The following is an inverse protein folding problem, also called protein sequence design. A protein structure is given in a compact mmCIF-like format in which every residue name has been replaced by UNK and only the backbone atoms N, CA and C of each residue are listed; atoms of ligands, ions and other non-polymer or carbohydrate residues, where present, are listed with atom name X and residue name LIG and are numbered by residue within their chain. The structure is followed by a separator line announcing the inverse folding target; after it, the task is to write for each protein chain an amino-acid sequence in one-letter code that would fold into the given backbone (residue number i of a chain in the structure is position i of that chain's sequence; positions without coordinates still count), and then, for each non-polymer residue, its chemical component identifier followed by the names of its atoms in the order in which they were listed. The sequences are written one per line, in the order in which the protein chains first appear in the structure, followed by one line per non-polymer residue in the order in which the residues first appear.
data_IF_864359270770
#
_entry.id   IF_864359270770
#
_cell.length_a   1.000
_cell.length_b   1.000
_cell.length_c   1.000
_cell.angle_alpha   90.00
_cell.angle_beta   90.00
_cell.angle_gamma   90.00
#
_symmetry.space_group_name_H-M   'P 1'
#
loop_
_entity.id
_entity.type
_entity.pdbx_description
1 polymer ?
#
# COMPACT_ATOMS: atom_id res chain seq x y z
N UNK A 1 -10.25 -31.23 -15.73
CA UNK A 1 -9.57 -30.29 -14.71
C UNK A 1 -9.39 -29.06 -15.07
N UNK A 2 -10.21 -28.36 -14.30
CA UNK A 2 -10.01 -26.85 -14.48
C UNK A 2 -9.02 -26.26 -14.44
N UNK A 3 -8.46 -25.11 -15.37
CA UNK A 3 -7.04 -24.58 -15.29
C UNK A 3 -6.79 -23.08 -14.97
N UNK A 4 -5.90 -22.87 -14.23
CA UNK A 4 -5.71 -22.01 -13.04
C UNK A 4 -4.13 -21.17 -13.50
N UNK A 5 -3.98 -20.35 -14.14
CA UNK A 5 -2.87 -19.43 -14.50
C UNK A 5 -2.00 -18.73 -12.96
N UNK A 6 -0.87 -19.06 -12.85
CA UNK A 6 -0.24 -18.17 -11.49
C UNK A 6 0.16 -17.08 -12.11
N UNK A 7 0.19 -16.07 -12.11
CA UNK A 7 0.48 -14.78 -12.90
C UNK A 7 1.99 -13.94 -12.07
N UNK A 8 2.20 -14.37 -10.90
CA UNK A 8 3.12 -14.28 -10.09
C UNK A 8 3.37 -14.93 -9.22
N UNK A 9 4.92 -14.63 -8.39
CA UNK A 9 4.86 -15.67 -7.48
C UNK A 9 4.12 -15.72 -6.40
N UNK A 10 4.00 -17.33 -5.79
CA UNK A 10 2.58 -17.40 -5.07
C UNK A 10 3.61 -18.09 -3.94
N UNK A 11 2.55 -18.45 -2.37
CA UNK A 11 3.62 -19.18 -1.37
C UNK A 11 3.13 -20.75 -2.04
N UNK A 12 4.61 -21.59 -2.03
CA UNK A 12 4.74 -22.89 -2.57
C UNK A 12 3.76 -23.96 -1.80
N UNK A 13 3.27 -23.78 -0.77
CA UNK A 13 2.53 -24.51 -0.20
C UNK A 13 0.83 -24.38 -1.68
N UNK A 14 0.21 -23.21 -0.94
CA UNK A 14 -0.72 -22.97 -2.03
C UNK A 14 -0.33 -23.48 -3.39
N UNK A 15 0.39 -22.95 -4.24
CA UNK A 15 1.18 -23.82 -5.26
C UNK A 15 0.52 -25.28 -5.19
N UNK A 16 1.20 -26.15 -4.11
CA UNK A 16 0.81 -26.99 -4.41
C UNK A 16 -0.64 -27.90 -3.91
N UNK A 17 -0.62 -26.83 -3.31
CA UNK A 17 -2.37 -27.73 -3.39
C UNK A 17 -3.10 -27.07 -4.54
N UNK A 18 -3.08 -26.61 -5.04
CA UNK A 18 -3.42 -25.89 -6.70
C UNK A 18 -2.91 -26.74 -7.59
N UNK A 19 -1.77 -27.13 -7.59
CA UNK A 19 -1.42 -28.66 -8.89
C UNK A 19 -2.07 -29.69 -8.10
N UNK A 20 -2.74 -30.49 -7.15
CA UNK A 20 -3.78 -31.47 -6.86
C UNK A 20 -4.74 -31.19 -7.59
N UNK A 21 -5.59 -30.31 -7.39
CA UNK A 21 -7.32 -30.39 -7.73
C UNK A 21 -7.20 -29.55 -8.84
N UNK A 22 -6.12 -28.90 -9.92
CA UNK A 22 -6.26 -28.17 -10.75
C UNK A 22 -5.12 -28.39 -11.90
N UNK A 23 -5.47 -28.12 -13.15
CA UNK A 23 -4.22 -27.99 -13.98
C UNK A 23 -3.81 -26.75 -13.82
N UNK A 24 -2.38 -26.74 -13.73
CA UNK A 24 -1.88 -25.13 -13.32
C UNK A 24 -0.80 -24.49 -13.95
N UNK A 25 -0.70 -23.37 -14.58
CA UNK A 25 0.63 -23.28 -15.34
C UNK A 25 0.49 -21.54 -14.44
N UNK A 26 1.94 -22.07 -14.48
CA UNK A 26 3.38 -21.07 -13.44
C UNK A 26 3.89 -19.77 -14.42
N UNK A 27 3.04 -18.56 -14.81
CA UNK A 27 3.94 -17.70 -15.67
C UNK A 27 5.29 -17.84 -15.00
N UNK A 28 6.66 -17.76 -16.51
CA UNK A 28 7.71 -17.37 -15.89
C UNK A 28 8.64 -16.59 -16.52
N UNK A 29 8.70 -15.31 -15.95
CA UNK A 29 9.46 -13.91 -16.81
C UNK A 29 10.73 -14.43 -17.47
N UNK A 30 10.91 -15.74 -16.95
CA UNK A 30 13.01 -15.81 -17.76
C UNK A 30 12.21 -16.51 -19.12
N UNK A 31 10.97 -17.09 -19.60
CA UNK A 31 10.81 -17.38 -20.48
C UNK A 31 10.01 -16.60 -21.76
N UNK A 32 10.38 -15.04 -21.24
CA UNK A 32 9.96 -14.26 -22.26
C UNK A 32 8.68 -12.64 -21.69
N UNK A 33 8.60 -12.16 -21.93
CA UNK A 33 7.43 -11.25 -22.02
C UNK A 33 6.01 -11.95 -21.12
N UNK A 34 5.78 -11.31 -19.22
CA UNK A 34 4.66 -11.98 -18.70
C UNK A 34 3.58 -11.32 -19.68
N UNK A 35 3.31 -10.34 -20.30
CA UNK A 35 1.63 -9.96 -20.73
C UNK A 35 1.70 -10.95 -21.80
N UNK A 36 2.62 -11.28 -22.82
CA UNK A 36 2.31 -12.29 -23.54
C UNK A 36 1.82 -13.81 -23.34
N UNK A 37 2.80 -14.33 -22.29
CA UNK A 37 2.49 -15.52 -21.59
C UNK A 37 0.90 -15.47 -21.16
N UNK A 38 0.54 -14.26 -20.29
CA UNK A 38 -1.14 -14.06 -20.05
C UNK A 38 -2.32 -14.11 -21.13
N UNK A 39 -1.62 -13.58 -22.48
CA UNK A 39 -2.20 -13.83 -23.64
C UNK A 39 -2.80 -15.26 -24.06
N UNK A 40 -1.38 -15.86 -24.38
CA UNK A 40 -1.82 -17.57 -24.65
C UNK A 40 -2.35 -18.34 -23.96
N UNK A 41 -1.88 -18.16 -22.43
CA UNK A 41 -2.57 -18.93 -21.08
C UNK A 41 -3.88 -18.41 -20.73
N UNK A 42 -4.37 -17.13 -20.91
CA UNK A 42 -5.78 -16.99 -20.12
C UNK A 42 -6.77 -17.32 -21.25
N UNK A 43 -6.44 -18.00 -22.45
CA UNK A 43 -7.70 -18.63 -23.69
C UNK A 43 -8.73 -19.36 -22.81
N UNK A 44 -8.19 -20.26 -22.59
CA UNK A 44 -8.62 -21.50 -21.97
C UNK A 44 -8.92 -21.89 -20.13
N UNK A 45 -8.32 -20.80 -19.48
CA UNK A 45 -7.97 -20.53 -18.50
C UNK A 45 -9.82 -20.44 -17.53
N UNK A 46 -9.96 -20.42 -16.49
CA UNK A 46 -11.00 -20.80 -15.76
C UNK A 46 -10.90 -20.03 -14.59
N UNK A 47 -9.35 -19.83 -13.93
CA UNK A 47 -9.22 -19.12 -12.86
C UNK A 47 -7.56 -18.24 -12.92
N UNK A 48 -7.51 -16.92 -12.32
CA UNK A 48 -6.25 -16.59 -12.30
C UNK A 48 -5.72 -16.32 -10.78
N UNK A 49 -4.54 -16.43 -10.38
CA UNK A 49 -3.74 -15.92 -8.72
C UNK A 49 -3.00 -15.73 -9.35
N UNK A 50 -2.76 -14.39 -8.85
CA UNK A 50 -1.11 -13.64 -8.22
C UNK A 50 -1.18 -11.92 -7.79
N UNK A 51 -0.28 -11.51 -8.05
CA UNK A 51 -0.46 -9.85 -7.75
C UNK A 51 0.78 -8.94 -8.62
N UNK A 52 0.25 -7.96 -8.63
CA UNK A 52 1.43 -6.53 -9.03
C UNK A 52 1.45 -6.62 -10.39
N UNK A 53 0.48 -6.98 -11.48
CA UNK A 53 0.66 -6.64 -12.79
C UNK A 53 -0.90 -5.88 -13.09
N UNK A 54 -0.45 -5.45 -14.15
CA UNK A 54 -1.66 -4.73 -14.72
C UNK A 54 -2.45 -5.58 -15.78
N UNK A 55 -3.77 -6.11 -15.32
CA UNK A 55 -4.52 -6.99 -16.08
C UNK A 55 -5.78 -5.91 -16.43
N UNK A 56 -5.85 -5.57 -17.54
CA UNK A 56 -6.81 -5.16 -18.64
C UNK A 56 -7.19 -5.72 -19.72
N UNK A 57 -8.08 -5.05 -20.62
CA UNK A 57 -8.21 -5.76 -21.91
C UNK A 57 -7.27 -5.92 -23.23
N UNK A 58 -5.92 -5.24 -23.29
CA UNK A 58 -4.64 -5.76 -23.73
C UNK A 58 -4.50 -7.02 -23.69
N UNK A 59 -4.74 -7.59 -22.17
CA UNK A 59 -3.68 -9.06 -21.83
C UNK A 59 -5.54 -9.79 -21.34
N UNK A 60 -6.68 -9.76 -21.31
CA UNK A 60 -7.33 -10.36 -21.45
C UNK A 60 -8.38 -10.78 -22.32
N UNK A 61 -8.23 -9.77 -23.71
CA UNK A 61 -9.47 -10.01 -24.43
C UNK A 61 -9.52 -11.48 -25.05
N UNK A 62 -8.49 -12.39 -25.08
CA UNK A 62 -8.65 -13.61 -25.44
C UNK A 62 -9.23 -14.38 -24.40
N UNK A 63 -9.88 -14.30 -23.39
CA UNK A 63 -10.12 -15.29 -22.29
C UNK A 63 -11.64 -15.85 -22.38
N UNK A 64 -11.54 -16.95 -22.70
CA UNK A 64 -13.25 -17.36 -23.62
C UNK A 64 -13.82 -17.88 -22.16
N UNK A 65 -13.46 -18.23 -21.06
CA UNK A 65 -14.51 -18.93 -19.84
C UNK A 65 -13.68 -18.49 -18.72
N UNK A 66 -13.07 -17.51 -18.59
CA UNK A 66 -12.12 -17.29 -17.07
C UNK A 66 -13.48 -16.44 -16.71
N UNK A 67 -13.15 -16.94 -15.06
CA UNK A 67 -14.71 -16.84 -14.13
C UNK A 67 -14.34 -15.61 -12.82
N UNK A 68 -12.60 -15.64 -12.38
CA UNK A 68 -12.57 -15.42 -11.75
C UNK A 68 -11.00 -14.74 -11.67
N UNK A 69 -10.14 -13.91 -11.29
CA UNK A 69 -9.12 -13.23 -10.58
C UNK A 69 -8.92 -13.04 -9.60
N UNK A 70 -8.20 -13.98 -9.03
CA UNK A 70 -8.08 -13.53 -7.42
C UNK A 70 -6.90 -12.84 -7.08
N UNK A 71 -6.77 -11.76 -6.94
CA UNK A 71 -5.79 -10.63 -6.35
C UNK A 71 -4.87 -11.27 -4.87
N UNK A 72 -3.69 -11.78 -5.07
CA UNK A 72 -3.18 -11.52 -3.33
C UNK A 72 -2.68 -10.31 -2.71
N UNK A 73 -3.35 -9.20 -3.02
CA UNK A 73 -3.46 -7.87 -2.85
C UNK A 73 -4.55 -7.65 -1.98
N UNK A 74 -4.64 -5.87 -1.64
CA UNK A 74 -5.60 -5.49 -0.82
C UNK A 74 -5.37 -4.62 -2.18
N UNK A 75 -4.88 -3.66 -2.40
CA UNK A 75 -5.20 -2.81 -3.97
C UNK A 75 -5.53 -3.91 -5.10
N UNK A 76 -6.39 -3.19 -5.43
CA UNK A 76 -7.06 -3.66 -7.15
C UNK A 76 -7.05 -2.60 -8.14
N UNK A 77 -5.86 -1.34 -8.25
CA UNK A 77 -5.97 -0.46 -9.14
C UNK A 77 -4.69 -0.50 -10.35
N UNK A 78 -4.33 -1.67 -10.20
CA UNK A 78 -3.35 -2.40 -11.19
C UNK A 78 -4.80 -3.55 -12.45
N UNK A 79 -6.18 -3.67 -12.25
CA UNK A 79 -7.29 -4.31 -12.58
C UNK A 79 -8.16 -3.47 -12.84
N UNK A 80 -8.54 -3.56 -14.51
CA UNK A 80 -9.10 -2.59 -14.80
C UNK A 80 -10.99 -3.16 -14.80
N UNK A 81 -11.14 -2.47 -13.59
CA UNK A 81 -12.68 -3.23 -13.01
C UNK A 81 -13.78 -2.93 -13.68
N UNK A 82 -13.83 -1.88 -14.69
CA UNK A 82 -15.19 -1.71 -15.43
C UNK A 82 -14.74 -3.21 -16.67
N UNK A 83 -14.07 -3.20 -17.05
CA UNK A 83 -13.69 -4.54 -18.06
C UNK A 83 -14.15 -5.79 -17.32
N UNK A 84 -13.56 -6.00 -16.75
CA UNK A 84 -13.86 -6.94 -15.78
C UNK A 84 -15.56 -7.27 -15.87
N UNK A 85 -15.91 -5.96 -14.98
CA UNK A 85 -17.39 -6.78 -14.77
C UNK A 85 -18.41 -6.31 -16.69
N UNK A 86 -17.96 -5.72 -17.30
CA UNK A 86 -18.08 -6.35 -18.94
C UNK A 86 -18.20 -7.21 -18.94
N UNK A 87 -17.16 -8.26 -18.74
CA UNK A 87 -16.79 -9.85 -19.19
C UNK A 87 -17.28 -10.39 -18.18
N UNK A 88 -18.30 -10.15 -17.20
CA UNK A 88 -18.66 -10.73 -16.21
C UNK A 88 -17.57 -11.72 -15.14
N UNK A 89 -16.27 -11.44 -15.36
CA UNK A 89 -14.99 -12.09 -14.72
C UNK A 89 -15.17 -11.51 -12.75
N UNK A 90 -14.87 -12.33 -11.89
CA UNK A 90 -14.80 -11.64 -10.63
C UNK A 90 -13.31 -11.18 -10.59
N UNK A 91 -13.22 -10.27 -9.31
CA UNK A 91 -11.93 -9.78 -9.19
C UNK A 91 -12.42 -9.77 -7.77
N UNK A 92 -11.18 -10.99 -6.60
CA UNK A 92 -11.38 -10.68 -5.28
C UNK A 92 -10.01 -10.37 -5.06
N UNK A 93 -10.13 -9.63 -3.63
CA UNK A 93 -8.76 -9.35 -3.21
C UNK A 93 -8.83 -10.00 -1.73
N UNK A 94 -7.93 -9.84 -0.14
CA UNK A 94 -7.25 -10.22 0.31
C UNK A 94 -7.48 -8.99 1.60
N UNK A 95 -8.61 -8.23 2.26
CA UNK A 95 -8.45 -7.45 2.90
C UNK A 95 -8.75 -8.00 4.18
N UNK A 96 -8.55 -7.21 5.01
CA UNK A 96 -8.33 -7.26 6.92
C UNK A 96 -7.19 -7.96 6.97
N UNK A 97 -6.39 -9.07 6.62
CA UNK A 97 -5.44 -9.99 6.84
C UNK A 97 -4.02 -9.14 6.82
N UNK A 98 -3.67 -8.15 6.26
CA UNK A 98 -2.45 -7.24 6.25
C UNK A 98 -2.52 -5.95 7.34
N UNK A 99 -3.96 -5.01 7.51
CA UNK A 99 -3.84 -3.89 8.20
C UNK A 99 -2.78 -4.23 10.01
N UNK A 100 -2.75 -4.95 10.43
CA UNK A 100 -1.79 -4.90 11.51
C UNK A 100 -0.67 -4.44 11.34
N UNK A 101 0.14 -5.36 9.98
CA UNK A 101 1.50 -5.26 9.43
C UNK A 101 1.61 -4.26 8.57
N UNK A 102 0.83 -3.90 7.78
CA UNK A 102 1.09 -2.16 7.35
C UNK A 102 1.06 -1.35 7.74
N UNK A 103 0.32 -1.17 9.22
CA UNK A 103 -0.16 -0.34 10.47
C UNK A 103 1.44 -0.24 11.44
N UNK A 104 2.12 -1.60 11.40
CA UNK A 104 3.59 -1.54 12.02
C UNK A 104 4.50 -0.82 11.21
N UNK A 105 4.40 -0.62 9.82
CA UNK A 105 5.41 -0.17 8.84
C UNK A 105 5.33 1.16 9.19
N UNK A 106 3.72 1.86 8.40
CA UNK A 106 3.49 3.02 8.57
C UNK A 106 4.03 3.76 10.35
N UNK A 107 3.94 3.32 11.41
CA UNK A 107 4.26 3.54 12.49
C UNK A 107 6.10 3.24 12.96
N UNK A 108 6.60 2.71 12.14
CA UNK A 108 7.97 2.56 11.95
C UNK A 108 8.78 3.73 11.25
N UNK A 109 8.08 3.75 10.07
CA UNK A 109 8.61 4.74 8.99
C UNK A 109 8.39 6.01 9.76
N UNK A 110 7.16 6.35 10.41
CA UNK A 110 6.68 7.32 11.69
C UNK A 110 8.15 7.87 12.56
N UNK A 111 8.50 6.97 13.16
CA UNK A 111 9.44 6.78 14.26
C UNK A 111 10.73 6.77 13.79
N UNK A 112 11.07 6.11 12.82
CA UNK A 112 12.43 6.10 12.17
C UNK A 112 12.76 7.85 11.13
N UNK A 113 11.94 8.28 10.78
CA UNK A 113 11.41 9.69 10.40
C UNK A 113 12.16 10.56 11.47
N UNK A 114 10.96 10.59 12.27
CA UNK A 114 11.12 11.47 13.31
C UNK A 114 12.41 11.41 14.57
N UNK A 115 12.77 10.25 14.36
CA UNK A 115 14.31 9.69 15.26
C UNK A 115 15.61 10.00 14.15
N UNK A 116 15.28 10.00 12.74
CA UNK A 116 16.32 9.91 12.25
C UNK A 116 17.02 8.77 12.27
N UNK A 117 16.56 7.35 12.42
CA UNK A 117 17.09 6.12 13.27
C UNK A 117 17.76 5.59 11.82
N UNK A 118 17.69 5.79 10.25
CA UNK A 118 18.30 5.21 9.27
C UNK A 118 19.92 6.18 9.18
N UNK A 119 19.82 7.48 8.90
CA UNK A 119 21.06 8.43 8.94
C UNK A 119 21.90 8.04 10.15
N UNK A 120 21.08 7.94 11.39
CA UNK A 120 21.81 7.59 12.80
C UNK A 120 22.72 6.97 12.93
N UNK A 121 22.43 5.32 12.76
CA UNK A 121 23.06 3.93 12.16
C UNK A 121 23.52 4.46 11.07
N UNK A 122 23.68 5.03 9.83
CA UNK A 122 24.96 4.64 9.10
C UNK A 122 25.85 5.97 9.75
N UNK A 123 25.88 6.64 9.72
CA UNK A 123 26.58 7.84 10.69
C UNK A 123 27.63 6.98 11.77
N UNK A 124 26.97 6.45 12.40
CA UNK A 124 27.83 5.79 13.60
C UNK A 124 28.40 4.66 12.67
N UNK A 125 27.85 4.02 12.08
CA UNK A 125 28.31 2.56 11.13
C UNK A 125 29.57 3.13 10.66
N UNK A 126 29.98 4.48 10.12
CA UNK A 126 31.03 5.32 9.05
C UNK A 126 32.07 5.46 10.02
N UNK A 127 31.68 5.66 11.27
CA UNK A 127 32.47 6.05 12.31
C UNK A 127 33.05 7.70 12.72
N UNK A 128 31.72 8.34 12.07
CA UNK A 128 31.46 9.75 12.26
C UNK A 128 31.15 10.27 13.91
N UNK A 129 30.53 9.06 14.75
CA UNK A 129 30.79 9.67 16.23
C UNK A 129 32.20 9.96 16.86
N UNK A 130 32.80 10.80 16.71
CA UNK A 130 33.92 11.05 17.54
C UNK A 130 33.74 11.90 18.93
N UNK A 131 32.49 12.14 19.02
CA UNK A 131 31.85 13.30 20.43
C UNK A 131 30.44 13.49 20.57
N UNK A 132 30.12 13.87 21.72
CA UNK A 132 28.61 13.90 22.05
C UNK A 132 27.75 14.79 21.00
N UNK A 133 26.78 14.17 20.68
CA UNK A 133 25.93 14.28 19.81
C UNK A 133 24.96 15.74 19.87
N UNK A 134 25.20 16.51 18.80
CA UNK A 134 24.49 18.18 18.85
C UNK A 134 23.32 17.87 17.73
N UNK A 135 22.58 19.39 18.06
CA UNK A 135 21.43 20.07 17.36
C UNK A 135 20.92 18.74 16.05
N UNK A 136 22.23 18.77 14.76
CA UNK A 136 22.15 18.28 13.48
C UNK A 136 21.36 16.92 13.57
N UNK A 137 22.04 15.98 14.74
CA UNK A 137 21.64 14.58 15.12
C UNK A 137 20.43 14.69 15.61
N UNK A 138 19.60 15.85 16.41
CA UNK A 138 18.42 15.45 17.11
C UNK A 138 17.39 15.60 15.98
N UNK A 139 16.71 14.97 16.74
CA UNK A 139 14.86 14.24 16.23
C UNK A 139 13.94 15.01 16.59
N UNK A 140 12.35 14.55 16.67
CA UNK A 140 11.59 15.24 17.18
C UNK A 140 10.91 14.24 17.77
N UNK A 141 9.77 15.14 18.93
CA UNK A 141 9.23 13.82 19.46
C UNK A 141 8.02 13.73 18.84
N UNK A 142 7.69 12.32 19.24
CA UNK A 142 6.37 12.08 18.84
C UNK A 142 4.83 11.73 19.81
N UNK A 143 5.57 11.82 21.07
CA UNK A 143 5.30 11.19 21.97
C UNK A 143 3.33 12.19 22.83
N UNK A 144 2.24 12.59 23.06
CA UNK A 144 1.54 13.96 22.80
C UNK A 144 1.35 14.61 21.79
N UNK A 145 2.00 14.16 20.35
CA UNK A 145 2.17 15.21 18.86
C UNK A 145 0.59 14.49 18.33
N UNK A 146 0.22 15.47 17.55
CA UNK A 146 -0.97 15.39 15.95
C UNK A 146 -0.73 14.10 15.49
N UNK A 147 -1.59 13.04 15.21
CA UNK A 147 -1.46 12.52 14.24
C UNK A 147 -2.47 12.54 12.92
N UNK A 148 -2.43 13.14 11.92
CA UNK A 148 -3.30 13.55 10.82
C UNK A 148 -3.64 12.04 9.95
N UNK A 149 -4.90 11.94 9.63
CA UNK A 149 -4.72 10.48 8.91
C UNK A 149 -5.70 11.16 7.92
N UNK A 150 -4.68 11.03 6.44
CA UNK A 150 -5.60 10.89 5.15
C UNK A 150 -6.28 9.67 4.81
N UNK A 151 -7.22 8.99 5.20
CA UNK A 151 -7.85 7.91 4.93
C UNK A 151 -8.17 6.85 6.25
N UNK A 152 -8.74 7.57 6.83
CA UNK A 152 -9.47 6.51 8.03
C UNK A 152 -10.09 5.65 7.79
N UNK A 153 -9.95 4.24 7.26
CA UNK A 153 -10.26 3.08 6.36
C UNK A 153 -9.48 1.96 7.87
N UNK A 154 -9.86 0.77 7.34
CA UNK A 154 -8.95 -0.21 8.23
C UNK A 154 -7.72 -0.05 8.63
N UNK A 155 -6.44 0.22 7.76
CA UNK A 155 -5.25 0.95 8.18
C UNK A 155 -5.35 1.36 8.75
N UNK A 156 -5.29 2.99 8.07
CA UNK A 156 -5.51 4.23 8.95
C UNK A 156 -6.05 4.22 10.07
N UNK A 157 -6.77 3.43 10.68
CA UNK A 157 -7.35 3.13 11.81
C UNK A 157 -6.74 2.32 12.87
N UNK A 158 -6.06 1.84 12.49
CA UNK A 158 -4.98 0.82 13.03
C UNK A 158 -3.70 1.70 13.14
N UNK A 159 -3.58 2.62 12.08
CA UNK A 159 -2.43 3.59 12.03
C UNK A 159 -2.43 4.67 13.52
N UNK A 160 -3.92 4.96 13.67
CA UNK A 160 -4.85 6.16 14.92
C UNK A 160 -4.34 5.42 15.98
N UNK A 161 -4.92 4.36 16.35
CA UNK A 161 -5.02 3.33 17.13
C UNK A 161 -3.68 3.06 17.77
N UNK A 162 -2.50 2.83 17.13
CA UNK A 162 -1.10 3.14 17.44
C UNK A 162 -0.84 4.70 18.13
N UNK A 163 -0.91 5.43 17.40
CA UNK A 163 -0.85 6.80 18.03
C UNK A 163 -1.83 7.00 19.30
N UNK A 164 -2.40 6.90 19.28
CA UNK A 164 -3.61 7.38 20.69
C UNK A 164 -3.31 6.37 21.95
N UNK A 165 -3.39 5.26 21.79
CA UNK A 165 -2.97 4.48 23.33
C UNK A 165 -1.31 4.24 23.31
N UNK A 166 -0.31 4.48 22.08
CA UNK A 166 0.75 3.82 22.39
C UNK A 166 1.82 5.49 23.13
N UNK A 167 0.96 6.57 22.36
CA UNK A 167 1.87 7.34 21.94
C UNK A 167 0.90 9.18 22.32
N UNK A 168 -0.45 8.66 22.97
CA UNK A 168 -0.72 9.47 23.72
C UNK A 168 -1.47 10.81 22.64
N UNK A 169 -1.18 10.76 21.22
CA UNK A 169 -1.58 11.25 20.41
C UNK A 169 -2.84 12.11 20.10
N UNK A 170 -2.82 12.87 20.04
CA UNK A 170 -4.35 13.49 19.23
C UNK A 170 -4.42 13.36 17.67
N UNK A 171 -5.67 12.40 17.81
CA UNK A 171 -5.99 11.94 16.08
C UNK A 171 -6.83 12.74 15.76
N UNK A 172 -6.67 13.44 14.03
CA UNK A 172 -7.49 14.14 13.21
C UNK A 172 -7.42 13.21 12.01
N UNK A 173 -8.44 13.03 10.92
CA UNK A 173 -8.50 12.60 10.05
C UNK A 173 -9.53 13.27 8.83
N UNK A 174 -8.92 13.37 7.97
CA UNK A 174 -9.85 13.11 6.39
C UNK A 174 -10.23 12.23 5.55
N UNK A 175 -11.46 12.13 5.83
CA UNK A 175 -11.85 11.08 4.45
C UNK A 175 -13.36 11.86 3.39
N UNK A 176 -13.61 11.14 2.29
CA UNK A 176 -14.84 11.74 2.03
C UNK A 176 -15.82 11.50 2.87
N UNK A 177 -16.14 11.21 3.52
CA UNK A 177 -17.41 11.23 4.36
C UNK A 177 -16.56 10.68 5.59
N UNK A 178 -16.78 10.87 6.94
CA UNK A 178 -16.94 11.04 8.04
C UNK A 178 -17.22 8.98 8.57
N UNK A 179 -16.39 8.82 9.09
CA UNK A 179 -16.26 6.87 9.61
C UNK A 179 -16.32 7.27 11.37
N UNK A 180 -17.59 7.75 11.98
CA UNK A 180 -18.16 7.59 13.47
C UNK A 180 -17.46 6.90 14.33
N UNK A 181 -17.69 5.64 13.15
CA UNK A 181 -17.89 3.71 13.98
C UNK A 181 -16.29 4.04 14.27
N UNK A 182 -15.33 4.07 13.65
CA UNK A 182 -13.99 4.26 13.44
C UNK A 182 -12.99 5.37 14.45
N UNK A 183 -13.41 6.05 14.43
CA UNK A 183 -13.21 7.54 14.76
C UNK A 183 -13.54 7.93 16.75
N UNK A 184 -14.71 7.66 16.82
CA UNK A 184 -15.26 7.65 18.55
C UNK A 184 -14.32 6.57 18.91
N UNK A 185 -13.90 5.24 18.63
CA UNK A 185 -12.93 4.97 19.88
C UNK A 185 -11.67 5.85 20.41
N UNK A 186 -11.12 6.14 19.53
CA UNK A 186 -9.75 7.11 18.96
C UNK A 186 -9.81 8.64 19.55
N UNK A 187 -10.97 9.81 19.63
CA UNK A 187 -11.25 10.36 19.44
C UNK A 187 -10.89 11.33 18.54
N UNK A 188 -10.93 10.57 17.44
CA UNK A 188 -10.75 11.32 16.22
C UNK A 188 -11.34 12.52 15.59
N UNK A 189 -10.96 13.33 15.52
CA UNK A 189 -11.75 14.65 15.28
C UNK A 189 -11.55 14.26 13.46
N UNK A 190 -12.78 14.59 12.84
CA UNK A 190 -13.09 15.04 11.34
C UNK A 190 -12.43 16.28 10.85
N UNK A 191 -12.00 16.41 10.06
CA UNK A 191 -11.53 17.66 9.45
C UNK A 191 -11.18 17.43 8.03
N UNK A 192 -11.48 19.35 7.84
CA UNK A 192 -11.01 19.07 6.01
C UNK A 192 -9.69 18.94 5.80
N UNK A 193 -9.50 18.86 4.15
CA UNK A 193 -7.89 18.33 4.44
C UNK A 193 -7.10 19.52 4.75
N UNK A 194 -7.24 20.68 4.00
CA UNK A 194 -6.29 21.97 4.46
C UNK A 194 -6.07 22.09 6.18
N UNK A 195 -7.17 22.24 6.58
CA UNK A 195 -7.48 22.16 8.14
C UNK A 195 -6.55 21.18 8.74
N UNK A 196 -6.86 19.82 8.81
CA UNK A 196 -5.80 18.52 8.85
C UNK A 196 -4.04 18.67 8.83
N UNK A 197 -3.99 19.32 7.78
CA UNK A 197 -2.23 19.79 7.24
C UNK A 197 -1.69 20.46 7.94
N UNK A 198 -3.07 21.88 8.64
CA UNK A 198 -2.32 22.89 9.60
C UNK A 198 -2.08 22.66 10.78
N UNK A 199 -2.50 21.19 11.32
CA UNK A 199 -2.81 20.79 12.63
C UNK A 199 -1.99 19.87 13.08
N UNK A 200 -1.19 19.13 11.84
CA UNK A 200 -0.89 17.77 12.06
C UNK A 200 1.01 18.03 12.52
N UNK A 201 1.71 17.06 13.31
CA UNK A 201 2.97 17.17 13.17
C UNK A 201 3.41 16.11 12.88
N UNK A 202 2.43 15.25 12.42
CA UNK A 202 2.68 13.98 11.74
C UNK A 202 1.43 13.52 10.53
N UNK A 203 1.76 13.74 9.37
CA UNK A 203 0.64 13.28 8.03
C UNK A 203 0.92 11.75 7.51
N UNK A 204 -0.39 11.20 7.74
CA UNK A 204 -0.11 9.83 7.23
C UNK A 204 -1.02 9.16 6.24
N UNK A 205 -0.52 9.42 4.70
CA UNK A 205 -1.68 8.88 3.62
C UNK A 205 -1.72 7.04 3.83
N UNK A 206 -2.98 6.91 3.75
CA UNK A 206 -3.96 5.31 3.72
C UNK A 206 -4.94 5.31 3.06
N UNK A 207 -5.12 6.10 1.81
CA UNK A 207 -6.25 6.40 0.79
C UNK A 207 -5.86 4.67 -0.63
N UNK A 208 -6.99 4.56 -0.88
CA UNK A 208 -7.10 4.09 -2.09
C UNK A 208 -6.74 5.11 -3.31
N UNK A 209 -5.69 4.45 -4.39
CA UNK A 209 -5.66 5.27 -5.35
C UNK A 209 -6.96 5.11 -6.79
N UNK A 210 -7.27 6.36 -6.79
CA UNK A 210 -8.51 6.41 -7.44
C UNK A 210 -8.31 7.75 -8.28
N UNK A 211 -8.94 8.49 -9.32
CA UNK A 211 -9.01 9.51 -9.67
C UNK A 211 -9.01 11.02 -9.00
N UNK A 212 -9.60 10.85 -7.55
CA UNK A 212 -9.84 11.84 -6.35
C UNK A 212 -8.76 11.99 -6.06
N UNK A 213 -7.46 11.03 -5.73
CA UNK A 213 -6.92 10.60 -4.74
C UNK A 213 -5.20 10.76 -5.08
N UNK A 214 -5.80 10.76 -6.95
CA UNK A 214 -4.35 10.95 -7.58
C UNK A 214 -3.73 12.25 -7.27
N UNK A 215 -2.63 12.37 -6.73
CA UNK A 215 -2.13 13.97 -6.58
C UNK A 215 -2.54 14.47 -5.61
N UNK A 216 -3.01 13.87 -4.81
CA UNK A 216 -3.73 14.30 -3.74
C UNK A 216 -2.93 15.49 -2.80
N UNK A 217 -1.44 15.07 -2.68
CA UNK A 217 -0.58 15.66 -2.09
C UNK A 217 0.34 16.24 -2.98
N UNK A 218 -0.21 17.60 -3.13
CA UNK A 218 1.40 18.49 -4.11
C UNK A 218 1.51 19.36 -3.52
N UNK A 219 2.26 20.33 -3.92
CA UNK A 219 2.98 21.30 -3.93
C UNK A 219 2.42 22.13 -3.06
N UNK A 220 0.77 22.68 -2.92
CA UNK A 220 0.41 23.58 -2.33
C UNK A 220 -0.61 23.02 -0.80
N UNK A 221 -0.26 21.42 -0.70
CA UNK A 221 -0.35 20.77 0.53
C UNK A 221 0.36 20.64 1.26
N UNK A 222 1.44 20.19 0.29
CA UNK A 222 2.76 20.57 1.51
C UNK A 222 3.14 22.01 1.60
N UNK A 223 3.04 23.21 1.22
CA UNK A 223 2.86 24.67 1.78
C UNK A 223 1.92 24.51 2.75
N UNK A 224 0.99 24.08 2.85
CA UNK A 224 -0.08 23.61 4.28
C UNK A 224 0.69 23.40 5.89
N UNK A 225 1.50 22.15 5.43
CA UNK A 225 1.83 21.25 6.61
C UNK A 225 3.21 22.06 7.36
N UNK A 226 2.99 21.99 8.76
CA UNK A 226 3.70 22.54 9.49
C UNK A 226 5.59 22.12 9.65
N UNK A 227 6.27 23.45 9.16
CA UNK A 227 7.96 23.11 8.88
C UNK A 227 8.18 22.04 9.55
N UNK A 228 7.88 21.70 11.13
CA UNK A 228 8.48 20.41 11.50
C UNK A 228 7.92 19.26 11.34
N UNK A 229 6.53 19.11 10.58
CA UNK A 229 5.90 18.34 9.74
C UNK A 229 6.64 16.88 9.24
N UNK A 230 6.26 15.56 9.55
CA UNK A 230 6.51 14.53 8.77
C UNK A 230 5.65 14.21 8.08
N UNK A 231 6.08 13.76 7.00
CA UNK A 231 4.96 12.84 5.47
C UNK A 231 5.40 11.63 5.52
N UNK A 232 4.31 10.69 5.75
CA UNK A 232 4.35 9.09 5.79
C UNK A 232 3.29 8.81 4.45
N UNK A 233 3.74 8.45 3.44
CA UNK A 233 3.23 7.20 2.29
C UNK A 233 3.47 5.81 2.64
N UNK A 234 2.27 5.48 2.90
CA UNK A 234 1.81 3.86 2.92
C UNK A 234 1.05 3.70 2.03
N UNK A 235 0.21 4.17 1.16
CA UNK A 235 -0.87 3.96 0.13
C UNK A 235 -0.51 3.87 -1.69
N UNK A 236 -0.22 4.34 -2.35
CA UNK A 236 0.50 4.32 -3.50
C UNK A 236 1.18 5.43 -3.84
N UNK A 237 2.07 5.63 -4.74
CA UNK A 237 3.07 6.64 -4.92
C UNK A 237 2.02 7.62 -5.58
N UNK A 238 1.46 7.46 -6.33
CA UNK A 238 0.71 8.63 -7.42
C UNK A 238 -0.37 9.30 -6.68
N UNK A 239 -0.59 8.99 -5.62
CA UNK A 239 -0.85 9.57 -4.73
C UNK A 239 -0.21 11.02 -4.06
N UNK A 240 0.93 10.83 -4.29
CA UNK A 240 1.57 11.90 -4.07
C UNK A 240 2.57 12.43 -5.39
N UNK A 241 2.12 14.22 -5.63
CA UNK A 241 3.54 14.71 -6.65
C UNK A 241 4.61 14.06 -6.20
N UNK A 242 5.30 13.40 -6.56
CA UNK A 242 6.72 13.10 -6.00
C UNK A 242 7.60 13.81 -5.77
N UNK A 243 7.63 14.65 -7.17
CA UNK A 243 8.69 15.70 -7.37
C UNK A 243 8.47 17.31 -6.16
N UNK A 244 7.16 17.46 -6.52
CA UNK A 244 6.55 18.43 -5.16
C UNK A 244 6.99 17.97 -3.59
N UNK A 245 7.22 16.49 -3.38
CA UNK A 245 7.71 16.47 -2.56
C UNK A 245 8.97 16.40 -1.63
N UNK A 246 9.72 16.24 -3.08
CA UNK A 246 10.93 16.43 -3.31
C UNK A 246 11.41 17.58 -2.73
N UNK A 247 10.83 18.95 -3.82
CA UNK A 247 11.01 19.99 -3.37
C UNK A 247 10.92 20.59 -1.94
N UNK A 248 10.01 20.56 -1.36
CA UNK A 248 9.41 20.85 -0.21
C UNK A 248 10.36 20.23 1.16
N UNK A 249 11.05 18.75 0.57
CA UNK A 249 12.17 18.01 1.30
C UNK A 249 13.60 18.86 1.48
N UNK A 250 14.03 19.80 0.00
CA UNK A 250 14.88 20.04 -0.17
C UNK A 250 14.85 21.54 0.31
N UNK A 251 13.63 22.57 0.46
CA UNK A 251 13.68 23.11 0.78
C UNK A 251 13.21 23.54 2.46
N UNK A 252 13.14 22.54 2.92
CA UNK A 252 12.57 22.51 4.57
C UNK A 252 11.88 23.33 4.64
N UNK A 253 10.34 23.37 3.72
CA UNK A 253 8.72 23.64 3.86
C UNK A 253 8.43 22.05 4.88
N UNK A 254 9.06 20.93 4.78
CA UNK A 254 8.67 19.88 6.02
C UNK A 254 9.45 19.11 6.32
N UNK A 255 9.44 18.94 7.57
CA UNK A 255 10.98 18.27 8.31
C UNK A 255 11.70 17.09 8.05
N UNK A 256 10.98 16.25 7.06
CA UNK A 256 11.21 14.82 6.91
C UNK A 256 9.78 13.85 6.22
N UNK A 257 10.21 12.53 5.71
CA UNK A 257 9.52 11.98 5.37
C UNK A 257 9.68 10.18 5.29
N UNK A 258 8.56 9.97 5.44
CA UNK A 258 8.81 7.99 5.78
C UNK A 258 8.22 7.53 4.25
N UNK A 259 8.94 7.00 3.25
CA UNK A 259 8.06 6.36 2.17
C UNK A 259 7.89 5.01 2.04
N UNK A 260 7.12 4.13 1.76
CA UNK A 260 7.13 2.85 1.43
C UNK A 260 6.64 2.55 -0.30
N UNK A 261 6.12 3.72 -0.67
CA UNK A 261 5.94 3.85 -2.17
C UNK A 261 6.30 4.78 -2.93
N UNK A 262 6.43 4.73 -4.23
CA UNK A 262 6.70 5.60 -5.19
C UNK A 262 5.86 6.13 -6.17
N UNK A 263 5.88 7.10 -7.18
CA UNK A 263 5.32 7.31 -8.64
C UNK A 263 5.70 6.19 -9.50
N UNK A 264 6.73 5.81 -9.54
CA UNK A 264 7.39 4.49 -10.65
C UNK A 264 8.12 3.46 -9.24
N UNK A 265 7.80 1.81 -9.61
CA UNK A 265 8.28 1.38 -8.88
C UNK A 265 8.93 -0.32 -9.76
N UNK A 266 10.35 -0.75 -9.57
CA UNK A 266 10.74 -0.81 -8.85
C UNK A 266 11.82 0.91 -8.48
N UNK A 267 11.61 1.84 -7.36
CA UNK A 267 12.39 3.06 -7.62
C UNK A 267 13.75 2.60 -7.45
N UNK A 268 14.68 2.59 -8.65
CA UNK A 268 16.36 2.63 -8.83
C UNK A 268 16.97 3.73 -8.80
N UNK A 269 16.34 5.15 -9.56
CA UNK A 269 17.78 6.22 -9.27
C UNK A 269 16.20 7.02 -8.36
N UNK A 270 16.59 7.99 -7.80
CA UNK A 270 15.71 9.11 -7.32
C UNK A 270 16.60 10.50 -6.27
N UNK A 271 16.14 11.13 -6.18
CA UNK A 271 16.79 12.58 -5.44
C UNK A 271 16.35 12.49 -4.43
N UNK A 272 15.41 11.46 -3.77
CA UNK A 272 14.74 11.09 -2.17
C UNK A 272 16.09 10.51 -1.65
N UNK A 273 16.70 9.60 -2.67
CA UNK A 273 17.83 8.69 -2.26
C UNK A 273 18.97 9.40 -1.60
N UNK A 274 19.05 11.20 -1.68
CA UNK A 274 20.58 11.95 -1.25
C UNK A 274 20.15 12.52 -0.13
N UNK A 275 18.85 12.64 0.30
CA UNK A 275 17.99 13.59 1.01
C UNK A 275 18.22 12.32 2.74
N UNK A 276 19.14 13.38 3.72
CA UNK A 276 19.48 12.71 4.67
C UNK A 276 17.77 12.38 5.93
N UNK A 277 16.95 13.46 5.55
CA UNK A 277 15.51 13.40 6.42
C UNK A 277 14.32 12.66 5.46
N UNK A 278 14.96 11.72 4.51
CA UNK A 278 13.81 10.27 3.86
C UNK A 278 13.98 9.34 4.07
N UNK A 279 13.64 8.60 4.93
CA UNK A 279 13.67 7.23 5.20
C UNK A 279 12.76 6.05 4.22
N UNK A 280 13.51 5.68 2.86
CA UNK A 280 12.86 4.97 1.76
C UNK A 280 12.46 3.32 2.21
N UNK A 281 11.93 3.30 1.54
CA UNK A 281 11.37 0.97 1.77
C UNK A 281 10.73 1.09 0.76
N UNK A 282 11.28 -0.21 -0.08
CA UNK A 282 10.61 -1.23 -1.22
C UNK A 282 9.30 -2.15 -1.01
N UNK A 283 8.62 -0.80 -0.87
CA UNK A 283 7.29 -1.31 -1.07
C UNK A 283 6.90 -3.17 0.02
N UNK A 284 7.59 -2.49 1.53
CA UNK A 284 6.99 -3.93 2.23
C UNK A 284 5.72 -4.10 3.06
N UNK A 285 5.10 -3.02 3.04
CA UNK A 285 3.64 -2.79 4.13
C UNK A 285 3.16 -3.94 4.40
N UNK A 286 3.21 -5.31 3.71
CA UNK A 286 2.68 -6.94 4.36
C UNK A 286 3.75 -7.48 4.20
N UNK A 287 4.66 -7.21 4.11
CA UNK A 287 5.97 -8.36 4.19
C UNK A 287 6.43 -8.69 5.22
N UNK A 288 5.78 -9.83 5.85
CA UNK A 288 6.03 -10.55 6.69
C UNK A 288 5.58 -12.02 6.30
N UNK A 289 6.18 -13.14 6.73
CA UNK A 289 5.99 -14.36 6.28
C UNK A 289 4.36 -14.73 6.47
N UNK A 290 4.43 -14.66 7.71
CA UNK A 290 2.62 -14.73 8.43
C UNK A 290 1.90 -14.23 7.35
N UNK A 291 2.30 -12.64 7.08
CA UNK A 291 0.93 -11.64 6.85
C UNK A 291 0.95 -12.34 5.41
N UNK A 292 1.80 -13.18 4.75
CA UNK A 292 2.18 -13.10 2.85
C UNK A 292 1.45 -14.61 2.75
N UNK A 293 1.45 -15.63 3.91
CA UNK A 293 0.90 -17.15 3.97
C UNK A 293 -0.33 -16.54 4.01
N UNK A 294 -1.05 -15.46 5.30
CA UNK A 294 -2.44 -15.24 5.37
C UNK A 294 -3.10 -14.55 3.94
N UNK A 295 -2.16 -13.64 3.08
CA UNK A 295 -2.33 -13.28 2.33
C UNK A 295 -3.10 -14.39 0.92
N UNK A 296 -2.16 -15.53 0.91
CA UNK A 296 -2.06 -16.47 -0.09
C UNK A 296 -3.02 -17.01 0.36
N UNK A 297 -3.22 -17.55 1.38
CA UNK A 297 -4.53 -18.60 1.96
C UNK A 297 -5.60 -18.07 1.19
N UNK A 298 -5.96 -16.87 2.05
CA UNK A 298 -7.18 -16.08 0.95
C UNK A 298 -7.88 -16.17 0.32
N UNK A 299 -6.58 -15.35 -0.68
CA UNK A 299 -6.84 -15.48 -2.27
C UNK A 299 -6.94 -16.97 -2.80
N UNK A 300 -6.03 -18.34 -2.36
CA UNK A 300 -6.64 -19.14 -2.26
C UNK A 300 -8.04 -19.65 -2.42
N UNK A 301 -8.41 -19.27 -1.81
CA UNK A 301 -10.07 -19.58 -0.53
C UNK A 301 -10.71 -19.12 -2.04
N UNK A 302 -10.60 -17.54 -2.17
CA UNK A 302 -11.28 -16.94 -2.70
C UNK A 302 -11.30 -17.98 -3.92
N UNK A 303 -10.57 -18.00 -4.86
CA UNK A 303 -10.31 -18.55 -5.98
C UNK A 303 -10.82 -20.12 -6.40
N UNK A 304 -11.24 -20.59 -4.85
CA UNK A 304 -11.57 -22.15 -5.06
C UNK A 304 -12.98 -21.74 -5.11
N UNK A 305 -13.67 -20.77 -3.85
CA UNK A 305 -14.82 -20.79 -4.15
C UNK A 305 -15.59 -20.38 -5.65
N UNK A 306 -14.57 -19.48 -6.43
CA UNK A 306 -15.43 -19.35 -7.44
C UNK A 306 -15.50 -20.39 -8.79
N UNK A 307 -14.22 -20.98 -8.46
CA UNK A 307 -14.32 -22.35 -9.60
C UNK A 307 -15.16 -23.42 -8.79
N UNK A 308 -15.72 -23.44 -7.68
CA UNK A 308 -16.71 -24.39 -7.19
C UNK A 308 -18.43 -24.07 -7.72
N UNK A 309 -18.33 -22.35 -8.45
CA UNK A 309 -19.57 -21.78 -8.74
C UNK A 309 -20.27 -21.30 -7.35
N UNK A 310 -19.33 -21.36 -6.22
CA UNK A 310 -19.67 -20.62 -5.32
C UNK A 310 -19.16 -19.09 -5.70
N UNK A 311 -20.17 -18.16 -4.66
CA UNK A 311 -19.70 -16.13 -4.31
C UNK A 311 -18.61 -16.15 -3.14
N UNK A 312 -17.00 -15.98 -4.04
CA UNK A 312 -16.18 -15.62 -3.12
C UNK A 312 -16.98 -14.78 -1.80
N UNK A 313 -15.91 -14.58 -0.90
CA UNK A 313 -16.14 -13.86 0.73
C UNK A 313 -15.94 -12.76 0.21
N UNK A 314 -14.30 -12.57 -0.57
CA UNK A 314 -14.43 -10.93 -0.97
C UNK A 314 -14.01 -10.59 -1.89
N UNK A 315 -15.24 -9.94 -2.43
CA UNK A 315 -15.48 -9.42 -4.21
C UNK A 315 -15.18 -8.32 -4.12
N UNK A 316 -14.37 -7.82 -5.37
CA UNK A 316 -13.90 -6.02 -5.31
C UNK A 316 -15.24 -5.77 -6.37
N UNK A 317 -15.75 -6.28 -7.40
CA UNK A 317 -16.97 -6.52 -7.68
C UNK A 317 -18.11 -7.58 -7.87
N UNK A 318 -19.16 -7.10 -7.67
CA UNK A 318 -19.89 -8.05 -7.06
C UNK A 318 -21.63 -7.98 -8.09
N UNK A 319 -21.64 -6.70 -8.88
CA UNK A 319 -22.52 -6.32 -9.40
C UNK A 319 -22.52 -6.36 -10.63
N UNK A 320 -22.41 -7.58 -11.70
CA UNK A 320 -22.65 -7.85 -13.06
C UNK A 320 -24.03 -7.29 -13.54
N UNK A 321 -24.14 -6.19 -13.34
CA UNK A 321 -25.60 -5.13 -14.18
C UNK A 321 -25.60 -5.60 -15.37
#
# INVERSE_FOLDING_TARGET
MKKVVVFSQIDEEILSRLQQDYHVVVLNPKLGDINEQIRQQVVDADGMIGAGRLLNESNLAPAQKLKIISSVTVGYDNYDVAYLNQRKIWLSNTPHVLTETTADLAFTLLLSAARKVPFLDHWTKQGEWKRTVGPQQFGLDVFGKTLGIIGLGNIGAAIARRGFYGFNMNIVYHNRREKPELAEPLKAQYLGLDELLQQSDFVVTAVDLNNESKALMGKAQFELMQKHAIFINIARGSVVDEQALIEALQSGEIFGAGLDVYEKEPLQDSELFKLPNVVTLPHVGSATAETRKKMANLAYKNLVEALEDKTPRYLVNSNFA
#
